data_IF_810321694000
#
_entry.id   IF_810321694000
#
_cell.length_a   1.000
_cell.length_b   1.000
_cell.length_c   1.000
_cell.angle_alpha   90.00
_cell.angle_beta   90.00
_cell.angle_gamma   90.00
#
_symmetry.space_group_name_H-M   'P 1'
#
loop_
_entity.id
_entity.type
_entity.pdbx_description
1 polymer ?
#
# COMPACT_ATOMS: atom_id res chain seq x y z
N UNK A 1 -2.28 -2.54 -4.04
CA UNK A 1 -1.85 -1.24 -3.34
C UNK A 1 -3.19 0.06 -4.24
N UNK A 2 -3.04 0.23 -5.36
CA UNK A 2 -4.36 1.03 -5.64
C UNK A 2 -5.75 0.41 -5.25
N UNK A 3 -6.00 -0.63 -5.84
CA UNK A 3 -7.40 -0.83 -5.37
C UNK A 3 -7.82 -0.97 -3.64
N UNK A 4 -7.24 -1.20 -2.89
CA UNK A 4 -7.31 -0.67 -1.66
C UNK A 4 -7.61 0.68 -0.92
N UNK A 5 -6.80 1.71 -1.60
CA UNK A 5 -6.54 2.95 -1.54
C UNK A 5 -7.51 3.70 -2.53
N UNK A 6 -8.20 2.65 -3.20
CA UNK A 6 -9.87 3.36 -4.16
C UNK A 6 -10.73 3.18 -3.14
N UNK A 7 -10.95 1.72 -2.27
CA UNK A 7 -11.69 1.15 -1.41
C UNK A 7 -11.67 2.51 -0.35
N UNK A 8 -10.82 2.93 0.22
CA UNK A 8 -10.67 3.81 1.27
C UNK A 8 -11.52 5.19 0.81
N UNK A 9 -10.99 5.85 -0.21
CA UNK A 9 -10.92 6.96 -1.01
C UNK A 9 -12.95 7.12 -1.70
N UNK A 10 -13.39 5.86 -1.78
CA UNK A 10 -14.81 5.65 -1.88
C UNK A 10 -15.35 5.65 -0.91
N UNK A 11 -14.97 5.17 -0.07
CA UNK A 11 -15.75 5.32 1.53
C UNK A 11 -15.80 6.79 2.24
N UNK A 12 -15.00 7.57 1.76
CA UNK A 12 -14.98 8.81 2.33
C UNK A 12 -15.75 9.54 1.31
N UNK A 13 -15.17 9.57 0.34
CA UNK A 13 -16.26 10.03 -1.29
C UNK A 13 -17.86 10.02 -0.97
N UNK A 14 -18.89 8.71 -0.50
CA UNK A 14 -19.88 8.45 -0.21
C UNK A 14 -19.99 8.63 1.57
N UNK A 15 -19.82 9.24 2.12
CA UNK A 15 -19.77 9.52 3.17
C UNK A 15 -20.48 10.76 3.55
N UNK A 16 -21.58 10.90 4.16
CA UNK A 16 -22.82 11.94 4.48
C UNK A 16 -22.27 13.41 4.15
N UNK A 17 -20.62 13.64 5.10
CA UNK A 17 -20.35 14.94 4.51
C UNK A 17 -19.25 15.05 3.46
N UNK A 18 -19.20 13.76 2.78
CA UNK A 18 -17.92 14.09 1.16
C UNK A 18 -18.41 14.85 0.25
N UNK A 19 -19.79 14.98 -0.02
CA UNK A 19 -19.94 15.60 -1.01
C UNK A 19 -19.26 17.20 -1.24
N UNK A 20 -19.25 17.55 -0.01
CA UNK A 20 -18.25 18.94 0.19
C UNK A 20 -16.62 19.17 -0.24
N UNK A 21 -15.83 17.44 -0.25
CA UNK A 21 -14.60 17.39 -0.16
C UNK A 21 -14.45 17.02 -1.58
N UNK A 22 -15.48 16.52 -2.71
CA UNK A 22 -15.46 15.67 -3.51
C UNK A 22 -14.88 16.55 -4.79
N UNK A 23 -15.22 17.55 -4.87
CA UNK A 23 -14.74 18.73 -6.09
C UNK A 23 -13.48 19.90 -5.61
N UNK A 24 -13.31 20.54 -6.14
CA UNK A 24 -11.71 21.39 -6.17
C UNK A 24 -12.89 22.85 -5.57
N UNK A 25 -12.54 23.76 -4.35
CA UNK A 25 -13.25 24.32 -4.40
C UNK A 25 -12.86 25.96 -5.31
N UNK A 26 -13.86 26.39 -5.26
CA UNK A 26 -14.01 27.25 -6.72
C UNK A 26 -14.48 28.49 -5.50
N UNK A 27 -13.11 29.51 -5.48
CA UNK A 27 -13.40 30.73 -4.57
C UNK A 27 -14.29 31.81 -5.10
N UNK A 28 -14.62 31.95 -6.14
CA UNK A 28 -15.44 32.98 -7.17
C UNK A 28 -16.95 31.94 -6.85
N UNK A 29 -17.33 31.16 -7.04
CA UNK A 29 -18.80 30.58 -6.88
C UNK A 29 -19.05 30.08 -5.22
N UNK A 30 -18.49 30.78 -4.47
CA UNK A 30 -18.49 30.14 -3.01
C UNK A 30 -17.99 31.65 -2.59
N UNK A 31 -17.81 32.89 -3.10
CA UNK A 31 -17.62 34.14 -2.54
C UNK A 31 -16.56 34.08 -1.42
N UNK A 32 -15.26 33.42 -1.92
CA UNK A 32 -14.23 33.01 -0.56
C UNK A 32 -12.64 34.05 -1.32
N UNK A 33 -12.83 35.19 -1.67
CA UNK A 33 -11.73 36.02 -2.24
C UNK A 33 -10.42 35.78 -1.84
N UNK A 34 -10.17 35.79 -0.32
CA UNK A 34 -9.00 34.79 0.25
C UNK A 34 -8.46 33.69 0.40
N UNK A 35 -9.63 32.92 -0.37
CA UNK A 35 -8.96 31.21 -0.13
C UNK A 35 -7.57 31.15 -0.48
N UNK A 36 -6.95 31.47 -1.87
CA UNK A 36 -5.88 31.21 -2.34
C UNK A 36 -4.93 31.42 -1.80
N UNK A 37 -4.72 33.13 -0.72
CA UNK A 37 -4.31 33.48 -0.11
C UNK A 37 -3.90 32.55 1.28
N UNK A 38 -5.12 32.09 2.09
CA UNK A 38 -4.90 31.23 3.08
C UNK A 38 -4.29 29.55 2.33
N UNK A 39 -5.16 29.40 1.85
CA UNK A 39 -4.55 27.91 1.18
C UNK A 39 -3.04 28.23 -0.03
N UNK A 40 -2.44 27.52 0.43
CA UNK A 40 -1.06 27.51 -0.65
C UNK A 40 -1.24 26.37 -1.74
N UNK A 41 -1.75 25.31 -0.69
CA UNK A 41 -1.71 23.75 -1.43
C UNK A 41 -3.38 23.53 -1.85
N UNK A 42 -4.14 23.87 -2.63
CA UNK A 42 -5.49 23.57 -2.88
C UNK A 42 -5.42 21.47 -3.12
N UNK A 43 -6.35 20.97 -2.47
CA UNK A 43 -6.29 19.81 -2.51
C UNK A 43 -8.28 19.55 -2.38
N UNK A 44 -8.81 18.11 -2.88
CA UNK A 44 -9.89 17.74 -2.96
C UNK A 44 -9.76 16.22 -3.36
N UNK A 45 -10.64 15.47 -2.59
CA UNK A 45 -11.04 14.11 -3.07
C UNK A 45 -11.19 12.80 -4.46
N UNK A 46 -12.02 14.57 -5.41
CA UNK A 46 -11.93 14.06 -6.84
C UNK A 46 -10.66 13.92 -7.50
N UNK A 47 -9.51 14.71 -7.05
CA UNK A 47 -8.54 15.28 -7.16
C UNK A 47 -7.39 14.07 -6.79
N UNK A 48 -7.59 13.87 -6.14
CA UNK A 48 -6.90 12.25 -5.16
C UNK A 48 -7.21 11.17 -5.96
N UNK A 49 -8.69 11.23 -6.26
CA UNK A 49 -9.36 9.44 -7.32
C UNK A 49 -8.73 9.74 -8.60
N UNK A 50 -8.30 11.12 -9.27
CA UNK A 50 -7.72 11.19 -10.46
C UNK A 50 -6.33 10.76 -10.15
N UNK A 51 -5.72 11.35 -9.03
CA UNK A 51 -4.20 11.05 -9.32
C UNK A 51 -3.80 9.72 -8.96
N UNK A 52 -4.99 8.85 -8.20
CA UNK A 52 -4.71 7.32 -8.03
C UNK A 52 -4.99 6.55 -9.05
N UNK A 53 -6.18 6.88 -10.00
CA UNK A 53 -6.22 6.18 -11.22
C UNK A 53 -5.11 6.47 -11.98
N UNK A 54 -4.73 7.41 -12.42
CA UNK A 54 -3.66 7.62 -13.01
C UNK A 54 -2.09 7.49 -12.44
N UNK A 55 -2.20 6.39 -11.61
CA UNK A 55 -1.03 5.51 -10.88
C UNK A 55 0.63 6.77 -10.97
N UNK A 56 -0.19 8.13 -9.85
CA UNK A 56 0.41 9.33 -10.01
C UNK A 56 1.34 8.93 -8.25
N UNK A 57 0.09 8.08 -7.77
CA UNK A 57 1.16 7.65 -6.47
C UNK A 57 2.02 6.21 -6.19
N UNK A 58 3.15 6.58 -5.64
CA UNK A 58 4.27 5.76 -5.66
C UNK A 58 4.17 4.83 -4.06
N UNK A 59 3.50 5.24 -3.25
CA UNK A 59 3.48 5.25 -2.08
C UNK A 59 2.10 5.14 -1.44
N UNK A 60 1.68 4.42 -0.10
CA UNK A 60 -0.04 4.81 0.47
C UNK A 60 0.68 6.11 1.01
N UNK A 61 1.91 6.27 1.36
CA UNK A 61 1.80 7.98 2.46
C UNK A 61 1.74 8.76 1.53
N UNK A 62 2.03 8.66 0.48
CA UNK A 62 1.88 10.34 -0.33
C UNK A 62 0.08 9.96 -0.67
N UNK A 63 -0.14 8.89 -1.07
CA UNK A 63 -1.94 9.14 -1.17
C UNK A 63 -2.79 9.47 0.17
N UNK A 64 -1.98 9.14 1.15
CA UNK A 64 -2.38 9.64 2.52
C UNK A 64 -1.91 11.31 2.83
N UNK A 65 -1.37 11.51 1.92
CA UNK A 65 -0.72 13.33 2.14
C UNK A 65 -1.83 13.98 1.70
N UNK A 66 -1.87 13.50 0.50
CA UNK A 66 -2.96 14.39 -0.13
C UNK A 66 -4.65 13.87 0.39
N UNK A 67 -4.67 12.87 1.11
CA UNK A 67 -5.80 12.96 1.67
C UNK A 67 -6.04 13.83 3.01
N UNK A 68 -5.28 13.53 3.66
CA UNK A 68 -4.76 14.75 4.51
C UNK A 68 -5.25 15.97 4.39
N UNK A 69 -4.23 16.51 3.44
CA UNK A 69 -4.23 18.05 2.85
C UNK A 69 -5.65 18.36 2.88
N UNK A 70 -5.98 17.41 2.29
CA UNK A 70 -7.86 17.98 1.84
C UNK A 70 -8.34 18.26 3.66
N UNK A 71 -8.64 17.68 4.05
CA UNK A 71 -9.34 18.41 5.65
C UNK A 71 -8.67 19.25 6.15
N UNK A 72 -7.10 19.10 5.98
CA UNK A 72 -6.24 19.84 6.46
C UNK A 72 -6.41 21.32 6.32
N UNK A 73 -6.77 21.63 4.80
CA UNK A 73 -7.11 22.81 4.15
C UNK A 73 -8.33 23.78 4.84
N UNK A 74 -9.41 22.26 4.64
CA UNK A 74 -10.71 23.02 5.54
C UNK A 74 -10.37 23.48 6.46
N UNK A 75 -10.03 22.46 7.53
CA UNK A 75 -10.00 23.18 9.12
C UNK A 75 -8.65 24.42 9.07
N UNK A 76 -7.99 24.67 8.12
CA UNK A 76 -7.23 26.06 8.23
C UNK A 76 -7.94 26.88 7.91
N UNK A 77 -8.96 26.97 6.92
CA UNK A 77 -9.88 28.17 6.16
C UNK A 77 -10.74 28.31 7.16
N UNK A 78 -11.94 27.01 7.33
CA UNK A 78 -12.84 27.67 8.24
C UNK A 78 -13.00 27.53 9.83
N UNK A 79 -13.18 28.41 10.45
CA UNK A 79 -13.53 28.70 12.12
C UNK A 79 -13.31 27.43 12.57
N UNK A 80 -12.64 27.11 13.94
CA UNK A 80 -13.02 25.96 14.72
C UNK A 80 -14.63 26.28 15.04
N UNK A 81 -15.35 24.58 14.92
CA UNK A 81 -16.80 24.65 15.40
C UNK A 81 -17.82 24.93 14.55
N UNK A 82 -17.00 25.26 13.40
CA UNK A 82 -18.16 26.00 11.74
C UNK A 82 -18.13 24.40 11.43
N UNK A 83 -19.28 24.52 10.98
CA UNK A 83 -20.03 23.25 9.97
C UNK A 83 -19.17 22.44 9.05
N UNK A 84 -18.42 23.03 8.13
CA UNK A 84 -17.39 22.51 7.50
C UNK A 84 -15.76 22.61 8.40
N UNK A 85 -15.57 23.11 9.29
CA UNK A 85 -14.16 22.76 10.03
C UNK A 85 -14.84 20.92 10.64
N UNK A 86 -15.72 21.12 11.17
CA UNK A 86 -16.30 19.59 11.91
C UNK A 86 -16.40 18.52 10.91
N UNK A 87 -16.96 18.69 9.89
CA UNK A 87 -16.72 17.98 8.88
C UNK A 87 -15.87 17.07 8.57
N UNK A 88 -15.30 18.72 8.32
CA UNK A 88 -13.95 17.93 7.71
C UNK A 88 -12.80 17.42 8.75
N UNK A 89 -12.98 17.50 10.18
CA UNK A 89 -12.49 16.57 11.52
C UNK A 89 -13.32 15.55 11.61
N UNK A 90 -14.40 14.91 11.14
CA UNK A 90 -15.12 13.82 11.15
C UNK A 90 -14.32 12.94 10.47
N UNK A 91 -14.17 13.38 8.78
CA UNK A 91 -13.95 12.79 7.47
C UNK A 91 -12.50 12.33 8.28
N UNK A 92 -11.29 13.12 8.70
CA UNK A 92 -10.01 12.96 8.75
C UNK A 92 -10.17 12.29 9.75
N UNK A 93 -10.86 11.99 11.31
CA UNK A 93 -10.38 10.97 11.94
C UNK A 93 -11.15 9.44 10.99
N UNK A 94 -12.37 9.21 10.34
CA UNK A 94 -12.64 8.66 10.00
C UNK A 94 -11.44 7.57 9.29
N UNK A 95 -10.87 8.62 8.06
CA UNK A 95 -9.83 8.60 7.47
C UNK A 95 -8.53 7.67 8.34
N UNK A 96 -8.16 8.36 9.19
CA UNK A 96 -7.28 7.86 9.88
C UNK A 96 -7.16 6.41 10.59
N UNK A 97 -8.71 6.06 10.62
CA UNK A 97 -9.18 4.60 10.91
C UNK A 97 -9.46 3.68 9.94
N UNK A 98 -9.44 4.22 8.69
CA UNK A 98 -9.40 3.50 7.63
C UNK A 98 -7.78 3.22 7.29
N UNK A 99 -7.04 4.05 7.04
CA UNK A 99 -5.76 4.24 6.91
C UNK A 99 -4.78 3.17 7.85
N UNK A 100 -5.16 3.08 8.81
CA UNK A 100 -4.45 2.59 9.89
C UNK A 100 -5.21 0.65 9.70
N UNK A 101 -6.24 0.73 9.61
CA UNK A 101 -6.81 -0.93 8.87
C UNK A 101 -6.09 -1.07 7.90
N UNK A 102 -5.71 -0.61 6.89
CA UNK A 102 -5.33 -0.61 5.48
C UNK A 102 -3.74 -1.10 5.77
N UNK A 103 -2.88 -0.47 6.73
CA UNK A 103 -1.69 -0.51 6.93
C UNK A 103 -1.39 -1.42 7.29
N UNK A 104 -2.09 -2.24 8.37
CA UNK A 104 -2.23 -3.44 9.44
C UNK A 104 -2.73 -4.63 8.27
N UNK A 105 -3.50 -4.60 7.26
CA UNK A 105 -3.74 -5.42 5.99
C UNK A 105 -2.52 -5.61 5.54
N UNK A 106 -2.06 -4.85 4.58
CA UNK A 106 -0.83 -4.71 4.02
C UNK A 106 0.42 -5.69 4.85
N UNK A 107 1.22 -4.90 6.06
CA UNK A 107 1.76 -5.83 6.80
C UNK A 107 1.48 -7.15 7.10
N UNK A 108 0.25 -7.27 7.35
CA UNK A 108 -0.23 -9.04 6.90
C UNK A 108 -0.48 -10.12 6.13
N UNK A 109 -0.68 -9.09 4.73
CA UNK A 109 -0.05 -9.78 3.43
C UNK A 109 1.31 -9.93 3.47
N UNK A 110 2.45 -9.06 3.57
CA UNK A 110 3.59 -9.25 3.35
C UNK A 110 4.12 -10.10 4.19
N UNK A 111 3.57 -10.37 5.35
CA UNK A 111 4.24 -11.25 6.37
C UNK A 111 3.68 -12.32 5.67
N UNK A 112 2.54 -13.12 5.54
CA UNK A 112 2.19 -14.27 4.90
C UNK A 112 2.87 -14.62 3.80
N UNK A 113 3.43 -13.25 2.66
CA UNK A 113 3.71 -13.47 0.96
C UNK A 113 5.56 -13.92 1.62
N UNK A 114 5.83 -13.21 2.72
CA UNK A 114 7.68 -13.49 3.49
C UNK A 114 7.22 -15.22 3.88
N UNK A 115 6.43 -15.56 5.03
CA UNK A 115 6.24 -16.93 5.37
C UNK A 115 6.07 -17.75 3.89
N UNK A 116 5.50 -17.86 2.77
CA UNK A 116 5.28 -18.42 1.86
C UNK A 116 6.67 -18.53 1.19
N UNK A 117 6.48 -17.71 0.69
CA UNK A 117 8.68 -17.52 0.25
C UNK A 117 9.64 -18.83 0.64
N UNK A 118 9.63 -18.56 2.12
CA UNK A 118 10.24 -19.29 3.23
C UNK A 118 9.94 -20.63 2.85
N UNK A 119 8.85 -21.15 2.70
CA UNK A 119 7.96 -22.54 2.81
C UNK A 119 9.49 -23.63 1.89
N UNK A 120 9.70 -24.44 2.21
CA UNK A 120 10.50 -25.89 1.70
C UNK A 120 9.52 -26.47 0.60
N UNK A 121 9.58 -26.51 -0.98
CA UNK A 121 8.68 -26.87 -2.10
C UNK A 121 8.95 -28.24 -2.04
N UNK A 122 9.44 -29.25 -1.45
CA UNK A 122 10.02 -30.22 -1.07
C UNK A 122 9.25 -31.18 0.05
N UNK A 123 9.59 -30.71 1.28
CA UNK A 123 8.81 -31.21 1.94
C UNK A 123 7.59 -30.73 2.82
N UNK A 124 7.29 -29.66 2.70
CA UNK A 124 6.28 -29.02 2.69
C UNK A 124 6.59 -28.46 4.39
N UNK A 125 7.72 -28.53 5.04
CA UNK A 125 8.09 -27.62 6.02
C UNK A 125 8.12 -26.25 6.06
N UNK A 126 7.18 -25.84 7.42
CA UNK A 126 6.08 -24.67 7.36
C UNK A 126 7.50 -23.12 7.17
N UNK A 127 8.50 -23.43 7.98
CA UNK A 127 9.53 -22.48 7.86
C UNK A 127 10.88 -22.72 7.37
N UNK A 128 11.41 -22.12 6.39
CA UNK A 128 13.35 -22.08 6.31
C UNK A 128 13.78 -21.27 7.52
N UNK A 129 13.99 -21.48 8.88
CA UNK A 129 14.69 -19.81 9.44
C UNK A 129 15.73 -19.51 8.76
N UNK A 130 16.61 -20.04 7.87
CA UNK A 130 17.89 -19.45 7.20
C UNK A 130 17.71 -19.64 5.82
N UNK A 131 18.30 -18.61 4.77
CA UNK A 131 18.36 -19.02 3.89
C UNK A 131 18.60 -20.54 3.25
N UNK A 132 18.06 -20.88 2.25
CA UNK A 132 18.29 -22.86 2.06
C UNK A 132 20.08 -22.42 2.13
N UNK A 133 20.87 -23.43 1.90
CA UNK A 133 22.11 -23.53 1.17
C UNK A 133 21.87 -23.49 -0.27
N UNK A 134 22.83 -23.18 -0.85
CA UNK A 134 23.04 -23.10 -2.41
C UNK A 134 23.86 -24.56 -2.32
N UNK A 135 22.97 -25.57 -3.50
CA UNK A 135 23.50 -26.67 -3.76
C UNK A 135 24.13 -26.67 -5.10
N UNK A 136 25.06 -27.11 -5.40
CA UNK A 136 25.40 -27.45 -6.95
C UNK A 136 25.50 -29.17 -7.23
N UNK A 137 25.10 -29.05 -8.54
CA UNK A 137 25.07 -30.50 -8.75
C UNK A 137 26.57 -30.97 -9.05
N UNK A 138 27.19 -32.53 -8.71
CA UNK A 138 27.66 -32.70 -8.97
C UNK A 138 28.47 -34.40 -9.95
N UNK A 139 27.29 -33.80 -10.80
CA UNK A 139 27.11 -34.83 -11.82
C UNK A 139 27.95 -34.28 -12.97
N UNK A 140 28.53 -35.52 -13.48
CA UNK A 140 29.48 -35.09 -14.10
C UNK A 140 28.97 -34.19 -15.85
N UNK A 141 27.85 -34.11 -15.87
CA UNK A 141 27.23 -33.31 -17.53
C UNK A 141 27.01 -32.31 -16.86
N UNK A 142 27.12 -31.78 -15.70
CA UNK A 142 26.51 -30.78 -14.72
C UNK A 142 27.34 -29.60 -14.61
N UNK A 143 28.33 -30.06 -14.31
CA UNK A 143 29.93 -28.95 -14.32
C UNK A 143 29.72 -27.87 -12.96
N UNK A 144 29.10 -28.64 -12.06
CA UNK A 144 29.00 -27.81 -10.70
C UNK A 144 27.98 -26.91 -10.76
N UNK A 145 26.87 -26.70 -11.95
CA UNK A 145 25.95 -26.11 -11.77
C UNK A 145 24.63 -25.65 -10.64
N UNK A 146 24.95 -24.66 -10.45
CA UNK A 146 23.40 -24.35 -9.12
C UNK A 146 21.86 -25.06 -9.36
N UNK A 147 22.18 -26.17 -8.77
CA UNK A 147 20.73 -26.45 -8.62
C UNK A 147 19.49 -26.03 -8.14
N UNK A 148 18.72 -25.41 -8.99
CA UNK A 148 17.16 -24.44 -8.96
C UNK A 148 16.36 -25.34 -7.78
N UNK A 149 15.85 -23.89 -7.07
CA UNK A 149 15.18 -24.41 -5.94
C UNK A 149 13.80 -25.53 -5.99
N UNK A 150 13.61 -25.59 -7.38
CA UNK A 150 12.01 -26.04 -7.38
C UNK A 150 12.51 -27.51 -9.03
N UNK A 151 14.06 -27.63 -8.38
CA UNK A 151 14.43 -28.71 -9.44
C UNK A 151 14.52 -30.00 -8.05
N UNK A 152 13.98 -30.96 -8.75
CA UNK A 152 13.89 -32.70 -8.20
C UNK A 152 15.53 -32.85 -8.32
N UNK A 153 15.96 -33.22 -7.25
CA UNK A 153 17.92 -33.38 -7.14
C UNK A 153 17.57 -34.90 -5.87
N UNK A 154 18.94 -34.93 -6.17
CA UNK A 154 19.23 -36.84 -5.29
C UNK A 154 20.12 -36.06 -3.97
N UNK A 155 20.30 -36.83 -2.52
CA UNK A 155 21.41 -36.72 -1.91
C UNK A 155 21.90 -38.34 -2.11
N UNK A 156 23.08 -38.41 -2.44
CA UNK A 156 23.94 -39.82 -2.26
C UNK A 156 24.93 -39.61 -1.80
N UNK A 157 25.20 -40.97 -1.15
CA UNK A 157 26.49 -41.59 -0.12
C UNK A 157 26.70 -40.65 1.20
N UNK A 158 27.91 -41.11 1.83
CA UNK A 158 28.21 -40.77 3.01
C UNK A 158 28.75 -38.90 2.96
N UNK A 159 29.41 -38.40 1.57
CA UNK A 159 29.58 -37.39 1.17
C UNK A 159 28.73 -36.19 0.81
N UNK A 160 27.63 -36.25 0.72
CA UNK A 160 26.55 -35.35 0.85
C UNK A 160 26.64 -34.72 -1.15
N UNK A 161 26.65 -35.83 -1.51
CA UNK A 161 27.08 -35.36 -3.49
C UNK A 161 24.98 -35.10 -3.63
N UNK A 162 25.25 -34.26 -4.59
CA UNK A 162 24.07 -33.39 -4.65
C UNK A 162 23.65 -33.73 -6.53
N UNK A 163 22.99 -34.74 -7.28
CA UNK A 163 22.34 -34.37 -8.38
C UNK A 163 21.38 -33.96 -8.75
N UNK A 164 21.27 -32.98 -9.79
CA UNK A 164 19.98 -32.72 -10.73
C UNK A 164 19.65 -33.81 -11.58
N UNK A 165 17.78 -34.05 -11.56
CA UNK A 165 17.61 -35.05 -12.91
C UNK A 165 17.84 -34.08 -14.08
N UNK A 166 18.59 -34.30 -14.89
CA UNK A 166 18.68 -34.17 -15.94
C UNK A 166 18.92 -35.49 -17.00
#
# INVERSE_FOLDING_TARGET
MKGKCLDVLKGLQVHTHGWVFNTPVDPVELGLPDYFEVIKKPMDLGTVNRRLDNGQYHTIDEFAADVNLTFDNAMQYNEERSVVHDMAAELKAKFQVDHKKLMAQLDAEDRIRRENDRACTMCGCEKLMFEPPVFFCNGMNCQSKRIRRNSHFYIGGTNHYFWCNQ
#
